data_IF_025321241251
#
_entry.id   IF_025321241251
#
_cell.length_a   1.000
_cell.length_b   1.000
_cell.length_c   1.000
_cell.angle_alpha   90.00
_cell.angle_beta   90.00
_cell.angle_gamma   90.00
#
_symmetry.space_group_name_H-M   'P 1'
#
loop_
_entity.id
_entity.type
_entity.pdbx_description
1 polymer ?
#
# COMPACT_ATOMS: atom_id res chain seq x y z
N UNK A 1 -1.61 -7.12 1.38
CA UNK A 1 -0.61 -7.28 -0.01
C UNK A 1 0.14 -5.96 0.58
N UNK A 2 1.64 -6.87 0.99
CA UNK A 2 2.86 -6.00 1.82
C UNK A 2 3.40 -5.06 0.68
N UNK A 3 3.64 -3.54 1.19
CA UNK A 3 4.03 -2.95 0.36
C UNK A 3 5.00 -1.94 1.40
N UNK A 4 6.05 -1.20 0.35
CA UNK A 4 6.75 -0.52 0.86
C UNK A 4 7.34 0.98 0.37
N UNK A 5 7.30 1.98 0.68
CA UNK A 5 7.50 3.34 -0.41
C UNK A 5 9.24 2.89 -0.62
N UNK A 6 8.77 3.25 -1.98
CA UNK A 6 10.29 3.91 -2.75
C UNK A 6 10.75 4.87 -2.40
N UNK A 7 12.25 4.93 -2.39
CA UNK A 7 13.31 5.54 -1.95
C UNK A 7 12.93 6.92 -2.50
N UNK A 8 12.90 8.45 -1.59
CA UNK A 8 12.16 9.16 -1.83
C UNK A 8 10.88 10.04 -1.83
N UNK A 9 10.14 8.72 -1.61
CA UNK A 9 8.47 8.80 -1.96
C UNK A 9 8.17 8.75 -0.59
N UNK A 10 6.97 9.54 0.17
CA UNK A 10 5.71 9.53 1.29
C UNK A 10 4.64 9.25 0.65
N UNK A 11 3.96 7.79 0.92
CA UNK A 11 2.76 7.24 0.26
C UNK A 11 1.77 7.44 1.32
N UNK A 12 0.68 8.43 1.30
CA UNK A 12 -0.34 8.28 2.48
C UNK A 12 -1.20 6.99 1.82
N UNK A 13 -1.37 6.75 3.40
CA UNK A 13 -2.67 5.60 3.46
C UNK A 13 -3.94 6.13 3.18
N UNK A 14 -4.66 5.13 2.01
CA UNK A 14 -6.07 5.33 1.95
C UNK A 14 -6.69 5.19 3.28
N UNK A 15 -7.71 6.42 3.08
CA UNK A 15 -8.32 6.94 4.52
C UNK A 15 -7.99 7.31 5.49
N UNK A 16 -6.84 7.63 5.24
CA UNK A 16 -6.02 8.26 6.72
C UNK A 16 -4.74 8.71 6.33
N UNK A 17 -4.78 10.49 5.74
CA UNK A 17 -3.99 11.32 5.09
C UNK A 17 -2.69 11.28 6.06
N UNK A 18 -3.26 11.07 7.38
CA UNK A 18 -1.87 11.64 8.22
C UNK A 18 -0.90 10.72 8.34
N UNK A 19 -0.98 9.63 7.91
CA UNK A 19 -0.57 8.13 7.93
C UNK A 19 0.11 8.21 6.38
N UNK A 20 2.05 7.81 6.98
CA UNK A 20 2.06 7.82 5.32
C UNK A 20 3.13 6.19 5.66
N UNK A 21 3.23 5.54 4.23
CA UNK A 21 4.55 4.83 4.59
C UNK A 21 5.57 5.28 3.91
N UNK A 22 6.15 5.22 4.65
CA UNK A 22 7.83 5.99 4.38
C UNK A 22 8.99 4.79 3.83
N UNK A 23 10.17 5.42 3.08
CA UNK A 23 10.91 4.36 2.31
C UNK A 23 11.85 4.08 3.44
N UNK A 24 12.20 2.57 3.69
CA UNK A 24 13.07 2.56 4.62
C UNK A 24 12.17 2.36 5.91
N UNK A 25 10.57 2.08 6.36
CA UNK A 25 9.92 1.61 7.30
C UNK A 25 9.74 -0.03 6.87
N UNK A 26 9.66 -0.59 7.97
CA UNK A 26 8.96 -1.95 7.50
C UNK A 26 7.48 -2.47 6.74
N UNK A 27 7.79 -3.19 5.91
CA UNK A 27 6.57 -3.45 4.94
C UNK A 27 4.93 -3.47 5.81
N UNK A 28 4.22 -2.43 4.96
CA UNK A 28 3.05 -2.32 5.48
C UNK A 28 2.34 -3.30 4.99
N UNK A 29 1.37 -4.09 5.49
CA UNK A 29 0.25 -4.91 4.70
C UNK A 29 -0.84 -3.76 4.96
N UNK A 30 -1.42 -3.37 3.58
CA UNK A 30 -2.60 -2.96 3.10
C UNK A 30 -3.26 -3.23 2.03
N UNK A 31 -5.06 -2.89 2.14
CA UNK A 31 -5.75 -3.71 1.21
C UNK A 31 -5.51 -3.49 -0.72
N UNK A 32 -5.87 -5.09 -1.27
CA UNK A 32 -5.60 -4.45 -2.35
C UNK A 32 -6.39 -3.70 -3.30
N UNK A 33 -6.46 -2.43 -2.65
CA UNK A 33 -7.41 -1.18 -3.88
C UNK A 33 -6.68 -0.60 -4.88
N UNK A 34 -7.35 -0.25 -5.69
CA UNK A 34 -7.36 0.67 -7.19
C UNK A 34 -6.19 1.55 -6.68
N UNK A 35 -5.86 2.40 -4.93
CA UNK A 35 -4.86 3.39 -5.17
C UNK A 35 -4.03 3.01 -4.54
N UNK A 36 -3.63 1.76 -3.86
CA UNK A 36 -2.26 1.20 -3.88
C UNK A 36 -1.53 0.44 -5.44
N UNK A 37 -2.63 0.52 -5.78
CA UNK A 37 -2.34 0.03 -7.26
C UNK A 37 -1.70 0.84 -8.42
N UNK A 38 -2.22 1.71 -8.25
CA UNK A 38 -1.86 2.97 -9.08
C UNK A 38 -0.45 3.51 -8.58
N UNK A 39 -0.22 3.30 -7.28
CA UNK A 39 0.91 3.85 -6.42
C UNK A 39 2.23 3.27 -6.92
N UNK A 40 2.00 2.16 -6.96
CA UNK A 40 2.80 0.81 -7.30
C UNK A 40 3.66 0.96 -8.67
N UNK A 41 2.04 1.29 -9.64
CA UNK A 41 1.99 1.65 -11.18
C UNK A 41 3.17 2.73 -11.43
N UNK A 42 3.08 3.45 -10.34
CA UNK A 42 4.06 5.08 -10.73
C UNK A 42 5.20 5.21 -10.18
N UNK A 43 5.52 3.90 -9.42
CA UNK A 43 6.59 3.87 -8.83
C UNK A 43 6.81 3.92 -7.43
N UNK A 44 5.45 4.50 -7.03
CA UNK A 44 5.70 5.13 -5.59
C UNK A 44 5.89 4.16 -4.62
N UNK A 45 5.29 3.09 -4.66
CA UNK A 45 5.04 1.92 -3.71
C UNK A 45 6.20 0.29 -4.48
N UNK A 46 6.49 -0.43 -3.40
CA UNK A 46 6.96 -1.29 -3.65
C UNK A 46 6.42 -2.42 -3.54
N UNK A 47 6.27 -3.47 -3.70
CA UNK A 47 5.97 -4.84 -3.74
C UNK A 47 7.42 -5.33 -2.94
N UNK A 48 6.93 -5.84 -1.46
CA UNK A 48 7.64 -6.50 -0.55
C UNK A 48 7.52 -8.39 -0.53
N UNK A 49 8.44 -8.69 -0.61
CA UNK A 49 8.56 -10.01 -0.68
C UNK A 49 8.32 -10.70 0.26
N UNK A 50 7.41 -10.12 1.44
CA UNK A 50 6.51 -11.13 2.93
C UNK A 50 5.70 -12.13 1.88
N UNK A 51 5.48 -13.00 1.62
CA UNK A 51 4.51 -14.04 0.83
C UNK A 51 3.54 -13.43 1.04
N UNK A 52 3.52 -13.17 -0.54
CA UNK A 52 1.52 -12.41 -0.57
C UNK A 52 0.55 -13.42 -0.73
N UNK A 53 0.32 -13.94 0.37
CA UNK A 53 -1.43 -14.86 -0.13
C UNK A 53 -2.47 -13.95 -0.41
N UNK A 54 -2.07 -13.83 -1.75
CA UNK A 54 -3.77 -13.78 -2.58
C UNK A 54 -4.57 -14.61 -1.73
N UNK A 55 -5.69 -13.61 -0.97
CA UNK A 55 -7.02 -13.73 -0.61
C UNK A 55 -7.49 -13.05 0.03
N UNK A 56 -8.38 -12.52 -0.52
CA UNK A 56 -9.42 -11.94 0.60
C UNK A 56 -9.24 -10.47 1.11
N UNK A 57 -10.52 -9.62 0.81
CA UNK A 57 -11.60 -9.20 1.09
C UNK A 57 -12.04 -7.68 0.36
N UNK A 58 -13.25 -7.88 -0.14
CA UNK A 58 -14.02 -6.75 -0.10
C UNK A 58 -13.70 -5.45 0.52
N UNK A 59 -14.11 -4.15 0.70
CA UNK A 59 -14.53 -3.22 1.76
C UNK A 59 -15.36 -2.73 0.42
N UNK A 60 -16.66 -2.72 0.30
CA UNK A 60 -17.59 -2.01 -0.07
C UNK A 60 -17.44 -0.63 0.77
N UNK A 61 -17.67 0.50 -0.17
CA UNK A 61 -18.38 1.56 0.75
C UNK A 61 -19.21 1.75 1.39
N UNK A 62 -19.83 1.72 2.80
CA UNK A 62 -21.11 1.94 3.22
C UNK A 62 -21.58 3.17 2.98
N UNK A 63 -23.21 2.76 2.80
CA UNK A 63 -24.04 3.63 2.11
C UNK A 63 -24.16 5.13 2.44
#
# INVERSE_FOLDING_TARGET
>A
MLVTAAPGHMVPIEGDPRKHIEPGQDPVEVLNTSYYRRRIAAGELLLSKGRSSAKKTTQEPAE
#
